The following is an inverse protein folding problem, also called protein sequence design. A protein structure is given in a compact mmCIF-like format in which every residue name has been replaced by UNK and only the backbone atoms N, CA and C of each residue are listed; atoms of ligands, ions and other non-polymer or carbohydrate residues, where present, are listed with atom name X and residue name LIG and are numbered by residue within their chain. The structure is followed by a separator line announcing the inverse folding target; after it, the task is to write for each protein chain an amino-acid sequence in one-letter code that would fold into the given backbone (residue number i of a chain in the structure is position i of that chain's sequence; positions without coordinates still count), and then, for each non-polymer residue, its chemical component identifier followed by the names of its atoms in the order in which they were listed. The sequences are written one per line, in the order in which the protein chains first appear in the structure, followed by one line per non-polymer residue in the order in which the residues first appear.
data_IF_110385175777
#
_entry.id   IF_110385175777
#
_cell.length_a   1.000
_cell.length_b   1.000
_cell.length_c   1.000
_cell.angle_alpha   90.00
_cell.angle_beta   90.00
_cell.angle_gamma   90.00
#
_symmetry.space_group_name_H-M   'P 1'
#
loop_
_entity.id
_entity.type
_entity.pdbx_description
1 polymer ?
#
# COMPACT_ATOMS: atom_id res chain seq x y z
N UNK A 1 -27.62 -12.86 -13.60
CA UNK A 1 -27.31 -13.76 -13.31
C UNK A 1 -26.12 -13.47 -12.27
N UNK A 2 -25.54 -14.04 -10.90
CA UNK A 2 -25.09 -14.28 -9.79
C UNK A 2 -23.93 -15.57 -10.23
N UNK A 3 -23.19 -15.23 -10.41
CA UNK A 3 -21.94 -16.15 -11.11
C UNK A 3 -21.06 -16.14 -9.68
N UNK A 4 -21.22 -15.74 -8.59
CA UNK A 4 -20.40 -15.53 -7.44
C UNK A 4 -20.86 -16.87 -6.87
N UNK A 5 -22.03 -17.38 -6.94
CA UNK A 5 -22.14 -18.86 -6.68
C UNK A 5 -21.62 -19.71 -7.39
N UNK A 6 -20.59 -20.45 -7.04
CA UNK A 6 -20.05 -21.38 -7.25
C UNK A 6 -20.77 -22.86 -7.22
N UNK A 7 -22.53 -22.82 -7.18
CA UNK A 7 -23.37 -23.23 -7.35
C UNK A 7 -24.20 -23.51 -8.28
N UNK A 8 -24.42 -24.88 -8.79
CA UNK A 8 -25.14 -25.23 -9.79
C UNK A 8 -26.20 -24.08 -9.87
N UNK A 9 -26.14 -23.23 -11.17
CA UNK A 9 -27.27 -22.09 -10.96
C UNK A 9 -28.62 -22.71 -12.40
N UNK A 10 -28.64 -23.95 -12.60
CA UNK A 10 -29.28 -23.71 -13.76
C UNK A 10 -30.35 -25.81 -13.18
N UNK A 11 -31.18 -25.41 -13.13
CA UNK A 11 -32.51 -26.61 -13.01
C UNK A 11 -33.44 -26.41 -14.09
N UNK A 12 -33.65 -27.75 -14.47
CA UNK A 12 -34.91 -28.00 -15.23
C UNK A 12 -35.52 -29.74 -14.42
N UNK A 13 -36.75 -29.26 -14.45
CA UNK A 13 -37.55 -30.06 -14.08
C UNK A 13 -38.09 -31.02 -14.99
N UNK A 14 -38.01 -32.79 -14.88
CA UNK A 14 -38.48 -33.59 -15.37
C UNK A 14 -39.60 -34.45 -15.28
N UNK A 15 -40.39 -35.45 -15.88
CA UNK A 15 -41.38 -36.31 -15.01
C UNK A 15 -40.46 -37.27 -14.78
N UNK A 16 -41.15 -37.94 -13.72
CA UNK A 16 -40.71 -39.27 -13.42
C UNK A 16 -40.31 -40.31 -14.68
N UNK A 17 -39.08 -40.85 -14.93
CA UNK A 17 -38.85 -41.96 -15.69
C UNK A 17 -38.30 -41.45 -17.55
N UNK A 18 -38.48 -40.16 -17.20
CA UNK A 18 -37.74 -39.64 -18.75
C UNK A 18 -36.29 -39.44 -19.08
N UNK A 19 -35.53 -39.56 -18.28
CA UNK A 19 -34.29 -38.96 -18.48
C UNK A 19 -33.42 -40.49 -17.68
N UNK A 20 -34.01 -41.88 -17.48
CA UNK A 20 -33.75 -42.99 -16.52
C UNK A 20 -32.46 -43.60 -17.32
N UNK A 21 -32.68 -43.72 -18.87
CA UNK A 21 -32.00 -44.10 -19.53
C UNK A 21 -30.22 -43.12 -20.17
N UNK A 22 -30.40 -42.15 -19.45
CA UNK A 22 -29.13 -41.24 -19.67
C UNK A 22 -28.02 -40.86 -18.75
N UNK A 23 -27.05 -41.08 -19.18
CA UNK A 23 -25.86 -40.87 -17.98
C UNK A 23 -25.97 -39.68 -17.47
N UNK A 24 -26.07 -40.28 -16.03
CA UNK A 24 -26.36 -38.85 -14.90
C UNK A 24 -24.44 -38.72 -14.50
N UNK A 25 -24.38 -37.03 -14.51
CA UNK A 25 -23.31 -37.05 -13.51
C UNK A 25 -23.57 -36.48 -12.19
N UNK A 26 -23.18 -36.79 -11.39
CA UNK A 26 -23.32 -36.09 -9.63
C UNK A 26 -22.46 -35.32 -9.52
N UNK A 27 -22.61 -34.17 -9.31
CA UNK A 27 -21.66 -33.04 -7.91
C UNK A 27 -21.96 -32.63 -7.22
N UNK A 28 -20.68 -32.76 -6.04
CA UNK A 28 -21.07 -32.53 -4.92
C UNK A 28 -19.79 -31.49 -4.30
N UNK A 29 -20.02 -30.63 -3.44
CA UNK A 29 -18.91 -30.03 -2.76
C UNK A 29 -19.03 -30.61 -1.03
N UNK A 30 -18.06 -29.94 -0.34
CA UNK A 30 -17.40 -29.97 1.02
C UNK A 30 -16.46 -29.18 1.22
N UNK A 31 -16.45 -28.69 3.17
CA UNK A 31 -15.13 -28.50 3.24
C UNK A 31 -14.50 -29.86 3.76
N UNK A 32 -13.14 -29.21 3.61
CA UNK A 32 -11.98 -30.35 4.21
C UNK A 32 -10.96 -29.58 4.59
N UNK A 33 -10.58 -29.49 6.02
CA UNK A 33 -9.39 -28.72 6.36
C UNK A 33 -8.29 -29.63 5.83
N UNK A 34 -7.06 -29.04 6.53
CA UNK A 34 -5.60 -29.26 5.43
C UNK A 34 -5.33 -30.79 6.15
N UNK A 35 -5.43 -31.05 7.09
CA UNK A 35 -5.26 -31.83 7.96
C UNK A 35 -5.46 -33.60 7.50
N UNK A 36 -6.96 -33.33 7.13
CA UNK A 36 -7.85 -34.33 6.21
C UNK A 36 -7.71 -34.32 4.74
N UNK A 37 -6.43 -33.59 4.38
CA UNK A 37 -6.49 -33.75 2.98
C UNK A 37 -5.73 -35.35 2.27
N UNK A 38 -4.76 -36.30 3.04
CA UNK A 38 -4.96 -37.10 2.44
C UNK A 38 -6.19 -38.37 2.59
N UNK A 39 -7.11 -37.74 3.16
CA UNK A 39 -8.55 -38.52 2.67
C UNK A 39 -8.46 -38.96 1.00
N UNK A 40 -8.71 -37.59 0.17
CA UNK A 40 -9.12 -37.64 -0.72
C UNK A 40 -8.02 -38.37 -1.53
N UNK A 41 -6.77 -38.45 -1.20
CA UNK A 41 -6.20 -39.93 -2.24
C UNK A 41 -6.48 -41.16 -2.05
N UNK A 42 -7.17 -41.61 -0.76
CA UNK A 42 -7.57 -42.91 -0.98
C UNK A 42 -9.13 -42.79 -1.21
N UNK A 43 -9.70 -41.96 -1.51
CA UNK A 43 -11.08 -41.57 -1.73
C UNK A 43 -10.84 -41.84 -3.47
N UNK A 44 -9.84 -41.29 -3.96
CA UNK A 44 -9.48 -41.46 -5.75
C UNK A 44 -9.04 -42.56 -6.36
N UNK A 45 -8.10 -43.15 -4.97
CA UNK A 45 -7.53 -44.91 -5.24
C UNK A 45 -8.88 -45.99 -5.44
N UNK A 46 -9.87 -45.37 -4.58
CA UNK A 46 -11.14 -46.35 -4.31
C UNK A 46 -11.85 -46.05 -5.93
N UNK A 47 -11.96 -44.86 -6.22
CA UNK A 47 -13.49 -44.26 -7.05
C UNK A 47 -12.69 -43.98 -8.17
N UNK A 48 -12.10 -44.43 -9.01
CA UNK A 48 -11.33 -43.72 -10.45
C UNK A 48 -12.01 -42.75 -11.28
N UNK A 49 -13.71 -42.91 -11.01
CA UNK A 49 -14.21 -42.07 -11.87
C UNK A 49 -14.60 -40.81 -11.87
N UNK A 50 -14.42 -40.60 -10.48
CA UNK A 50 -14.63 -39.59 -9.48
C UNK A 50 -13.60 -38.52 -9.93
N UNK A 51 -13.82 -36.87 -10.10
CA UNK A 51 -13.24 -35.94 -10.66
C UNK A 51 -12.80 -34.86 -9.60
N UNK A 52 -11.84 -34.65 -8.85
CA UNK A 52 -12.13 -33.78 -7.89
C UNK A 52 -11.32 -32.36 -8.17
N UNK A 53 -12.18 -31.32 -7.55
CA UNK A 53 -12.00 -29.86 -8.06
C UNK A 53 -11.29 -29.17 -6.67
N UNK A 54 -10.00 -28.62 -6.54
CA UNK A 54 -9.63 -28.22 -5.44
C UNK A 54 -9.89 -26.80 -5.91
N UNK A 55 -10.59 -26.11 -5.03
CA UNK A 55 -10.88 -24.49 -5.05
C UNK A 55 -10.06 -24.19 -4.29
N UNK A 56 -9.33 -24.46 -2.85
CA UNK A 56 -8.53 -23.74 -2.67
C UNK A 56 -7.40 -23.66 -3.17
N UNK A 57 -6.79 -24.36 -3.37
CA UNK A 57 -5.55 -24.11 -4.80
C UNK A 57 -5.49 -23.29 -5.54
N UNK A 58 -6.83 -22.78 -6.21
CA UNK A 58 -7.01 -21.74 -7.43
C UNK A 58 -7.08 -20.69 -6.50
N UNK A 59 -8.06 -20.86 -5.66
CA UNK A 59 -8.09 -19.41 -4.55
C UNK A 59 -6.50 -19.29 -3.91
N UNK A 60 -5.86 -19.89 -3.41
CA UNK A 60 -4.02 -19.77 -3.08
C UNK A 60 -3.72 -19.30 -4.38
N UNK A 61 -3.87 -19.66 -5.30
CA UNK A 61 -2.66 -19.37 -6.78
C UNK A 61 -3.25 -17.48 -6.77
N UNK A 62 -4.87 -17.14 -7.23
CA UNK A 62 -5.24 -16.17 -7.09
C UNK A 62 -4.20 -15.34 -6.13
N UNK A 63 -4.13 -15.70 -4.55
CA UNK A 63 -4.15 -15.28 -3.73
C UNK A 63 -2.24 -14.57 -3.97
N UNK A 64 -1.49 -15.50 -4.32
CA UNK A 64 -0.22 -15.30 -4.50
C UNK A 64 0.20 -14.40 -6.12
N UNK A 65 -0.95 -14.48 -6.91
CA UNK A 65 -0.51 -13.54 -7.71
C UNK A 65 -1.15 -11.99 -7.52
N UNK A 66 -2.31 -11.50 -6.37
CA UNK A 66 -2.09 -10.65 -5.69
C UNK A 66 -1.21 -10.10 -5.11
N UNK A 67 -0.30 -10.89 -4.02
CA UNK A 67 1.20 -10.43 -3.44
C UNK A 67 1.74 -10.23 -4.03
N UNK A 68 2.46 -10.99 -5.57
CA UNK A 68 2.93 -10.25 -6.22
C UNK A 68 3.03 -9.38 -6.84
N UNK A 69 1.79 -8.93 -7.20
CA UNK A 69 1.52 -7.61 -7.90
C UNK A 69 1.77 -6.69 -6.78
N UNK A 70 1.27 -6.50 -5.47
CA UNK A 70 1.26 -5.85 -4.43
C UNK A 70 3.01 -5.49 -4.12
N UNK A 71 3.74 -6.33 -4.24
CA UNK A 71 5.15 -6.36 -3.65
C UNK A 71 6.06 -5.61 -4.97
N UNK A 72 6.05 -5.95 -6.18
CA UNK A 72 6.36 -5.58 -7.00
C UNK A 72 5.92 -3.77 -7.18
N UNK A 73 4.22 -3.19 -7.21
CA UNK A 73 3.68 -1.80 -6.54
C UNK A 73 4.87 -1.37 -5.34
N UNK A 74 4.63 -1.97 -3.98
CA UNK A 74 5.45 -1.63 -3.00
C UNK A 74 6.89 -1.00 -3.29
N UNK A 75 7.29 -1.98 -4.15
CA UNK A 75 9.07 -1.65 -4.54
C UNK A 75 9.07 -0.12 -5.42
N UNK A 76 8.32 -0.64 -6.08
CA UNK A 76 7.99 1.32 -6.90
C UNK A 76 7.72 2.14 -6.27
N UNK A 77 6.48 2.16 -5.37
CA UNK A 77 6.32 3.09 -4.08
C UNK A 77 7.88 3.05 -3.37
N UNK A 78 8.51 2.22 -2.85
CA UNK A 78 9.84 2.53 -2.38
C UNK A 78 11.19 3.63 -3.18
N UNK A 79 11.04 3.22 -3.98
CA UNK A 79 12.15 3.64 -5.14
C UNK A 79 11.73 5.31 -5.02
N UNK A 80 9.84 5.41 -5.68
CA UNK A 80 9.81 6.84 -5.58
C UNK A 80 9.93 7.40 -4.34
N UNK A 81 9.43 7.10 -3.35
CA UNK A 81 9.68 7.63 -1.72
C UNK A 81 11.28 8.09 -1.68
N UNK A 82 12.24 7.09 -2.18
CA UNK A 82 13.67 7.68 -2.02
C UNK A 82 13.96 8.33 -3.21
N UNK A 83 13.52 8.61 -4.18
CA UNK A 83 13.64 9.64 -4.88
C UNK A 83 13.24 11.20 -4.64
N UNK A 84 12.04 10.82 -4.05
CA UNK A 84 11.40 12.18 -3.26
C UNK A 84 12.66 12.60 -2.43
N UNK A 85 12.86 11.69 -1.39
CA UNK A 85 13.88 12.03 -0.44
C UNK A 85 15.02 12.83 -0.85
N UNK A 86 15.31 12.26 -2.10
CA UNK A 86 16.71 12.67 -2.57
C UNK A 86 16.80 13.86 -3.12
N UNK A 87 15.29 14.42 -3.83
CA UNK A 87 14.79 15.36 -4.16
C UNK A 87 14.92 16.94 -3.16
N UNK A 88 13.97 16.18 -2.31
CA UNK A 88 13.98 17.48 -1.17
C UNK A 88 15.75 17.38 -0.50
N UNK A 89 16.28 16.45 -0.62
CA UNK A 89 17.57 16.85 -0.09
C UNK A 89 18.23 17.90 -1.17
N UNK A 90 18.25 17.86 -2.34
CA UNK A 90 18.91 18.26 -3.30
C UNK A 90 18.15 20.04 -3.35
N UNK A 91 17.26 19.82 -2.79
CA UNK A 91 16.42 21.14 -2.97
C UNK A 91 16.83 22.14 -1.92
N UNK A 92 17.05 21.51 -0.60
CA UNK A 92 17.67 21.81 0.94
C UNK A 92 19.16 22.47 0.08
N UNK A 93 19.59 21.61 -0.18
CA UNK A 93 21.26 21.74 -0.63
C UNK A 93 21.71 23.39 -1.69
N UNK A 94 20.10 23.07 -2.69
CA UNK A 94 20.29 24.49 -3.63
C UNK A 94 19.91 25.65 -2.74
N UNK A 95 19.31 25.75 -1.59
CA UNK A 95 18.74 26.58 -0.94
C UNK A 95 19.98 27.69 -0.23
N UNK A 96 20.91 26.99 -0.03
CA UNK A 96 22.09 27.38 0.53
C UNK A 96 22.98 28.86 0.80
N UNK A 97 22.77 29.37 -0.09
CA UNK A 97 23.50 30.42 -0.30
C UNK A 97 22.84 31.59 -0.33
N UNK A 98 21.29 30.96 -0.47
CA UNK A 98 20.07 32.34 0.28
C UNK A 98 19.95 32.37 2.10
N UNK A 99 20.05 30.98 2.63
CA UNK A 99 19.97 30.91 3.92
C UNK A 99 20.98 31.07 4.38
N UNK A 100 22.90 31.24 3.99
CA UNK A 100 23.49 31.31 4.24
C UNK A 100 23.38 33.18 5.26
N UNK A 101 23.49 33.73 4.31
CA UNK A 101 22.70 35.12 3.91
C UNK A 101 22.29 35.73 5.26
N UNK A 102 20.84 35.01 5.35
CA UNK A 102 20.10 35.19 6.42
C UNK A 102 19.89 34.77 7.43
N UNK A 103 20.86 33.79 7.56
CA UNK A 103 21.88 33.30 9.10
C UNK A 103 22.53 34.53 9.86
N UNK A 104 23.53 35.00 8.67
CA UNK A 104 24.09 35.74 9.23
C UNK A 104 23.65 37.40 9.57
N UNK A 105 22.50 37.69 8.97
CA UNK A 105 21.84 38.45 9.55
C UNK A 105 21.18 38.22 10.82
N UNK A 106 20.67 36.81 11.03
CA UNK A 106 19.79 36.51 12.12
C UNK A 106 21.43 36.84 13.25
N UNK A 107 22.27 36.32 13.07
CA UNK A 107 23.27 35.99 13.89
C UNK A 107 23.79 37.59 14.55
N UNK A 108 23.53 38.88 13.48
CA UNK A 108 23.95 40.11 14.23
C UNK A 108 22.94 40.80 14.41
N UNK A 109 22.28 40.21 14.27
CA UNK A 109 20.69 40.67 15.84
C UNK A 109 20.29 39.14 16.61
N UNK A 110 21.74 38.65 17.28
CA UNK A 110 21.32 37.93 18.45
C UNK A 110 20.65 36.21 18.09
N UNK A 111 20.31 36.24 17.54
CA UNK A 111 19.87 34.81 16.98
C UNK A 111 20.41 33.61 16.95
N UNK A 112 19.97 32.57 17.97
CA UNK A 112 20.51 31.11 18.43
C UNK A 112 20.18 30.23 17.30
N UNK A 113 20.85 29.49 17.36
CA UNK A 113 21.24 27.91 16.39
C UNK A 113 19.93 27.39 16.44
N UNK A 114 19.26 26.78 17.96
CA UNK A 114 18.45 26.26 17.63
C UNK A 114 16.71 27.06 17.14
N UNK A 115 16.94 28.59 17.52
CA UNK A 115 15.74 28.57 16.60
C UNK A 115 16.01 28.68 15.30
N UNK A 116 16.45 28.74 14.55
CA UNK A 116 16.86 28.14 13.03
C UNK A 116 15.97 27.27 12.90
N UNK A 117 17.23 26.41 13.68
CA UNK A 117 16.53 24.51 13.11
C UNK A 117 15.15 24.24 13.81
N UNK A 118 14.17 25.15 14.59
CA UNK A 118 13.13 24.95 15.35
C UNK A 118 11.94 25.50 14.01
N UNK A 119 12.11 26.36 13.48
CA UNK A 119 11.84 27.22 12.64
C UNK A 119 11.64 26.11 11.28
N UNK A 120 12.90 25.65 11.15
CA UNK A 120 12.89 24.54 9.70
C UNK A 120 12.52 23.26 9.86
N UNK A 121 12.23 22.38 10.90
CA UNK A 121 11.65 21.29 11.50
C UNK A 121 10.05 21.46 11.82
N UNK A 122 9.53 22.97 12.03
CA UNK A 122 8.00 23.30 11.82
C UNK A 122 7.53 23.74 10.61
N UNK A 123 8.42 24.10 9.36
CA UNK A 123 8.26 23.62 8.19
C UNK A 123 8.13 22.75 7.07
N UNK A 124 8.90 22.05 7.70
CA UNK A 124 8.92 20.42 7.25
C UNK A 124 7.93 19.95 7.95
N UNK A 125 7.50 20.03 9.17
CA UNK A 125 6.62 19.40 9.52
C UNK A 125 5.13 19.44 8.81
N UNK A 126 5.04 20.75 9.06
CA UNK A 126 3.64 21.56 7.93
C UNK A 126 3.54 20.82 6.36
N UNK A 127 4.29 20.92 5.97
CA UNK A 127 4.83 20.18 4.77
C UNK A 127 4.06 18.84 5.03
N UNK A 128 4.73 18.07 5.94
CA UNK A 128 4.47 16.65 5.89
C UNK A 128 2.59 16.64 6.19
N UNK A 129 2.50 17.09 7.11
CA UNK A 129 0.92 16.98 7.07
C UNK A 129 0.31 17.55 5.99
N UNK A 130 0.53 18.72 5.11
CA UNK A 130 -0.27 18.43 4.04
C UNK A 130 0.10 17.40 3.01
N UNK A 131 1.26 17.09 3.10
CA UNK A 131 1.28 15.98 1.85
C UNK A 131 0.91 14.56 2.35
N UNK A 132 0.36 14.00 3.82
CA UNK A 132 -0.13 12.78 4.32
C UNK A 132 -1.84 13.51 3.96
N UNK A 133 -2.52 14.51 4.39
CA UNK A 133 -3.76 14.93 3.78
C UNK A 133 -3.78 14.28 2.24
N UNK A 134 -3.36 15.21 1.56
CA UNK A 134 -3.15 14.61 0.13
C UNK A 134 -3.39 13.01 -0.06
N UNK A 135 -2.36 12.22 0.55
CA UNK A 135 -2.32 11.13 0.09
C UNK A 135 -3.69 10.59 0.94
N UNK A 136 -4.23 10.56 1.76
CA UNK A 136 -5.28 10.28 2.50
C UNK A 136 -6.38 10.30 1.72
N UNK A 137 -6.53 11.28 1.17
CA UNK A 137 -8.18 11.97 0.29
C UNK A 137 -7.87 11.30 -1.13
N UNK A 138 -6.60 10.65 -1.72
CA UNK A 138 -5.95 10.18 -2.72
C UNK A 138 -6.52 8.62 -2.56
N UNK A 139 -6.32 8.02 -1.28
CA UNK A 139 -6.83 6.83 -1.20
C UNK A 139 -7.81 6.29 -0.66
N UNK A 140 -8.56 7.72 -0.03
CA UNK A 140 -9.82 7.03 0.50
C UNK A 140 -11.07 7.26 -1.10
N UNK A 141 -10.56 8.34 -2.13
CA UNK A 141 -11.06 8.14 -3.60
C UNK A 141 -11.05 7.14 -4.28
N UNK A 142 -9.20 6.45 -4.18
CA UNK A 142 -9.25 5.03 -4.96
C UNK A 142 -9.98 3.51 -4.32
N UNK A 143 -10.31 3.64 -2.86
CA UNK A 143 -11.08 2.77 -2.17
C UNK A 143 -12.14 3.03 -2.00
N UNK A 144 -12.95 4.04 -2.31
CA UNK A 144 -14.56 4.84 -2.75
C UNK A 144 -14.43 3.85 -4.48
N UNK A 145 -13.84 4.30 -5.18
CA UNK A 145 -14.04 3.85 -6.38
C UNK A 145 -13.62 2.42 -6.72
N UNK A 146 -12.77 1.77 -6.28
CA UNK A 146 -12.92 0.14 -6.43
C UNK A 146 -14.25 -0.31 -6.11
N UNK A 147 -14.72 -0.10 -4.07
CA UNK A 147 -15.25 -0.74 -3.76
C UNK A 147 -17.01 -0.20 -4.74
N UNK A 148 -16.87 0.58 -5.26
CA UNK A 148 -18.22 1.23 -6.47
C UNK A 148 -17.97 0.71 -7.39
N UNK A 149 -17.32 0.70 -8.55
CA UNK A 149 -17.40 0.28 -9.68
C UNK A 149 -16.58 -1.36 -9.79
N UNK A 150 -16.33 -1.96 -8.98
CA UNK A 150 -15.35 -3.00 -9.34
C UNK A 150 -15.88 -4.05 -8.15
N UNK A 151 -16.03 -3.68 -6.72
CA UNK A 151 -16.32 -4.78 -5.88
C UNK A 151 -17.38 -5.04 -5.57
N UNK A 152 -18.45 -4.27 -6.09
CA UNK A 152 -19.89 -3.47 -5.56
C UNK A 152 -19.82 -3.82 -3.60
N UNK A 153 -19.38 -3.25 -3.11
CA UNK A 153 -18.96 -3.46 -2.09
C UNK A 153 -19.85 -2.40 -0.90
N UNK A 154 -19.85 -2.30 0.16
CA UNK A 154 -20.72 -1.16 0.75
C UNK A 154 -19.44 -0.16 1.63
N UNK A 155 -19.51 1.14 1.13
CA UNK A 155 -18.39 2.08 1.13
C UNK A 155 -18.16 2.46 2.61
N UNK A 156 -17.41 2.35 3.31
CA UNK A 156 -17.13 3.08 4.49
C UNK A 156 -15.67 3.62 4.51
N UNK A 157 -16.13 4.72 5.24
CA UNK A 157 -14.95 5.70 5.29
C UNK A 157 -14.16 5.29 6.48
N UNK A 158 -13.15 5.15 6.19
CA UNK A 158 -11.82 4.68 7.86
C UNK A 158 -10.75 5.90 7.87
N UNK A 159 -11.85 6.43 9.23
CA UNK A 159 -11.55 7.21 9.85
C UNK A 159 -10.28 7.31 10.77
N UNK A 160 -9.70 6.08 10.76
CA UNK A 160 -8.32 5.92 10.95
C UNK A 160 -6.97 6.31 10.38
N UNK A 161 -7.29 6.48 8.60
CA UNK A 161 -6.53 7.03 7.74
C UNK A 161 -6.32 8.63 8.12
N UNK A 162 -7.66 9.06 8.40
CA UNK A 162 -7.35 10.19 8.41
C UNK A 162 -6.38 10.90 9.77
N UNK A 163 -6.22 10.39 10.64
CA UNK A 163 -5.18 11.30 11.59
C UNK A 163 -3.53 9.92 11.45
N UNK A 164 -3.76 8.79 10.76
CA UNK A 164 -2.19 8.09 10.31
C UNK A 164 -1.89 8.96 9.49
N UNK A 165 -2.49 8.89 8.44
CA UNK A 165 -1.53 9.55 7.35
C UNK A 165 -1.12 10.72 6.79
N UNK A 166 -1.36 12.17 7.53
CA UNK A 166 -0.87 12.89 8.01
C UNK A 166 0.18 12.80 9.13
N UNK A 167 -0.03 12.31 10.04
CA UNK A 167 0.77 11.96 11.16
C UNK A 167 2.45 11.33 10.59
N UNK A 168 2.23 10.18 9.90
CA UNK A 168 3.45 9.44 9.14
C UNK A 168 3.79 10.72 8.12
N UNK A 169 3.35 11.40 7.59
CA UNK A 169 3.54 11.99 6.04
C UNK A 169 4.46 13.93 6.84
N UNK A 170 3.76 14.09 8.22
CA UNK A 170 4.43 15.08 9.06
C UNK A 170 5.98 13.96 9.87
N UNK A 171 5.74 12.94 10.13
CA UNK A 171 6.90 12.22 10.77
C UNK A 171 7.99 12.08 9.61
N UNK A 172 8.13 11.54 8.48
CA UNK A 172 8.66 11.08 7.38
C UNK A 172 9.33 12.46 6.79
N UNK A 173 8.61 13.60 6.65
CA UNK A 173 9.02 14.75 5.95
C UNK A 173 10.38 15.68 7.02
N UNK A 174 9.76 15.89 8.32
CA UNK A 174 10.31 16.48 9.21
C UNK A 174 11.80 15.67 9.38
N UNK A 175 11.41 14.35 10.03
CA UNK A 175 13.21 13.94 10.03
C UNK A 175 13.81 13.84 8.76
N UNK A 176 13.48 13.56 7.24
CA UNK A 176 14.36 13.39 6.35
C UNK A 176 14.69 14.65 6.30
N UNK A 177 14.06 16.28 6.50
CA UNK A 177 14.26 17.50 6.09
C UNK A 177 15.15 18.05 7.65
N UNK A 178 15.05 17.16 8.88
CA UNK A 178 15.65 17.60 9.84
C UNK A 178 17.37 16.94 9.69
N UNK A 179 17.49 15.58 9.02
CA UNK A 179 18.77 15.10 8.79
C UNK A 179 19.33 15.65 7.65
N UNK A 180 18.73 16.31 6.65
CA UNK A 180 19.25 16.57 5.43
C UNK A 180 20.11 18.47 6.05
N UNK A 181 19.31 18.70 6.89
CA UNK A 181 20.15 20.08 7.20
C UNK A 181 21.11 20.20 8.66
N UNK A 182 20.65 19.24 8.76
CA UNK A 182 21.89 18.73 10.03
C UNK A 182 23.38 18.17 9.69
N UNK A 183 23.82 17.81 8.13
CA UNK A 183 24.66 17.45 7.34
C UNK A 183 25.03 19.26 6.83
N UNK A 184 23.67 19.82 6.56
CA UNK A 184 24.17 20.97 5.87
C UNK A 184 24.70 21.81 6.99
N UNK A 185 24.19 22.73 8.16
CA UNK A 185 24.72 22.58 9.41
C UNK A 185 26.65 22.36 10.23
N UNK A 186 26.60 21.12 9.77
CA UNK A 186 27.94 20.83 10.32
C UNK A 186 28.80 21.29 9.11
N UNK A 187 28.94 21.33 7.92
CA UNK A 187 29.77 21.82 7.30
C UNK A 187 30.60 23.24 7.53
N UNK A 188 32.13 22.81 7.69
CA UNK A 188 32.67 24.27 8.52
C UNK A 188 32.43 25.13 7.19
N UNK A 189 32.55 26.75 7.81
CA UNK A 189 32.79 27.48 7.07
C UNK A 189 33.65 27.94 6.30
N UNK A 190 34.96 27.10 6.90
CA UNK A 190 35.99 27.55 5.85
C UNK A 190 36.67 27.42 4.82
N UNK A 191 35.92 26.14 4.24
CA UNK A 191 36.09 25.90 2.83
C UNK A 191 35.28 26.67 1.47
N UNK A 192 34.26 27.18 2.10
CA UNK A 192 34.21 28.78 0.92
C UNK A 192 34.78 29.65 0.66
N UNK A 193 35.63 30.29 1.64
CA UNK A 193 36.77 31.52 1.63
C UNK A 193 37.70 30.79 1.08
N UNK A 194 38.01 30.03 0.77
CA UNK A 194 38.96 29.80 -0.19
C UNK A 194 39.65 29.19 -1.67
N UNK A 195 38.03 29.44 -1.91
CA UNK A 195 37.48 29.73 -3.86
C UNK A 195 36.76 30.92 -4.27
N UNK A 196 37.70 32.15 -3.80
CA UNK A 196 37.07 33.73 -3.69
C UNK A 196 39.02 34.25 -3.63
#
# INVERSE_FOLDING_TARGET
MEWDSLQPNFFIIFSPGTLDDYPATFMTSFHLTREEKPFLNELLSAHPTVTLIEVDEIIRQVRNIIDRVTQTVELVLYLVLGAGVLVLIASIGSSRDQRLREHALLRALGGTRPLIQGALVTEFAILGVFAGIVAVIGAEITVFTLNREIFELPTSLHFWLWATGPAIGMAMIATVGYLGTRKLVSSPPATVLREV
#
